data_IF_465951419217
#
_entry.id   IF_465951419217
#
_cell.length_a   1.000
_cell.length_b   1.000
_cell.length_c   1.000
_cell.angle_alpha   90.00
_cell.angle_beta   90.00
_cell.angle_gamma   90.00
#
_symmetry.space_group_name_H-M   'P 1'
#
loop_
_entity.id
_entity.type
_entity.pdbx_description
1 polymer ?
#
# COMPACT_ATOMS: atom_id res chain seq x y z
N UNK A 1 -10.65 8.66 -47.18
CA UNK A 1 -9.50 9.76 -46.34
C UNK A 1 -9.28 8.77 -45.32
N UNK A 2 -7.70 9.09 -45.42
CA UNK A 2 -6.64 8.71 -44.47
C UNK A 2 -6.20 9.16 -43.66
N UNK A 3 -6.65 9.19 -42.46
CA UNK A 3 -6.53 10.12 -41.28
C UNK A 3 -5.15 8.96 -40.51
N UNK A 4 -4.02 9.90 -41.04
CA UNK A 4 -2.58 9.14 -40.48
C UNK A 4 -3.08 10.08 -39.36
N UNK A 5 -3.46 9.46 -38.22
CA UNK A 5 -3.31 10.04 -36.83
C UNK A 5 -1.84 9.41 -35.68
N UNK A 6 -0.63 10.41 -36.13
CA UNK A 6 0.63 9.95 -35.82
C UNK A 6 0.49 11.19 -34.40
N UNK A 7 0.03 10.74 -33.58
CA UNK A 7 -0.07 11.25 -32.49
C UNK A 7 1.43 10.55 -31.70
N UNK A 8 2.24 11.03 -31.01
CA UNK A 8 3.59 10.64 -30.36
C UNK A 8 2.82 9.87 -29.73
N UNK A 9 3.26 8.20 -30.01
CA UNK A 9 3.36 7.52 -28.87
C UNK A 9 4.52 7.22 -28.50
N UNK A 10 5.62 7.93 -28.76
CA UNK A 10 6.90 8.17 -28.71
C UNK A 10 6.74 8.78 -26.56
N UNK A 11 6.54 10.14 -26.96
CA UNK A 11 6.35 10.99 -25.84
C UNK A 11 5.99 10.49 -24.85
N UNK A 12 4.43 10.34 -25.46
CA UNK A 12 3.26 9.45 -24.17
C UNK A 12 4.13 7.97 -23.37
N UNK A 13 4.95 7.10 -24.29
CA UNK A 13 6.00 6.23 -23.78
C UNK A 13 6.66 6.23 -22.74
N UNK A 14 7.36 7.38 -23.40
CA UNK A 14 8.80 7.73 -22.57
C UNK A 14 8.20 8.95 -21.28
N UNK A 15 6.99 9.86 -21.26
CA UNK A 15 6.99 10.08 -19.76
C UNK A 15 6.07 8.97 -19.22
N UNK A 16 5.29 8.09 -19.28
CA UNK A 16 4.98 6.92 -18.62
C UNK A 16 6.01 6.08 -17.83
N UNK A 17 6.96 5.78 -18.79
CA UNK A 17 8.22 5.32 -18.30
C UNK A 17 8.97 6.56 -17.00
N UNK A 18 9.16 7.69 -17.30
CA UNK A 18 9.95 8.58 -16.80
C UNK A 18 8.58 8.96 -15.41
N UNK A 19 7.64 8.56 -15.29
CA UNK A 19 7.02 9.05 -13.61
C UNK A 19 6.44 7.50 -13.67
N UNK A 20 7.01 6.18 -13.85
CA UNK A 20 6.84 5.22 -13.52
C UNK A 20 5.31 4.58 -13.49
N UNK A 21 4.41 5.16 -14.13
CA UNK A 21 2.94 4.73 -14.47
C UNK A 21 2.30 3.57 -14.55
N UNK A 22 1.93 2.81 -14.07
CA UNK A 22 1.19 1.41 -14.17
C UNK A 22 -0.44 1.62 -14.72
N UNK A 23 -0.65 1.16 -15.82
CA UNK A 23 -1.70 0.81 -16.27
C UNK A 23 -2.65 0.01 -15.90
N UNK A 24 -3.53 -0.16 -15.18
CA UNK A 24 -4.67 -1.41 -15.47
C UNK A 24 -5.95 -1.10 -16.19
N UNK A 25 -6.56 -1.60 -17.25
CA UNK A 25 -7.86 -1.33 -17.38
C UNK A 25 -8.96 -2.49 -17.41
N UNK A 26 -9.93 -2.33 -16.42
CA UNK A 26 -10.78 -2.89 -15.91
C UNK A 26 -12.10 -3.61 -16.75
N UNK A 27 -12.71 -4.42 -16.96
CA UNK A 27 -13.79 -5.45 -17.82
C UNK A 27 -13.88 -5.52 -18.95
N UNK A 28 -14.83 -6.42 -19.80
CA UNK A 28 -15.00 -7.22 -20.59
C UNK A 28 -14.44 -6.96 -22.08
N UNK A 29 -12.75 -6.97 -21.98
CA UNK A 29 -11.86 -6.54 -22.65
C UNK A 29 -12.33 -7.24 -24.46
N UNK A 30 -12.92 -8.46 -24.24
CA UNK A 30 -12.99 -9.51 -25.71
C UNK A 30 -14.44 -8.82 -26.11
N UNK A 31 -15.45 -7.86 -25.63
CA UNK A 31 -16.01 -6.94 -26.29
C UNK A 31 -15.71 -5.68 -27.66
N UNK A 32 -14.10 -5.41 -27.32
CA UNK A 32 -13.90 -4.18 -27.79
C UNK A 32 -12.73 -4.93 -29.15
N UNK A 33 -13.07 -3.82 -30.23
CA UNK A 33 -12.01 -4.14 -31.30
C UNK A 33 -10.61 -4.50 -31.37
N UNK A 34 -10.61 -5.37 -31.87
CA UNK A 34 -9.23 -6.15 -31.79
C UNK A 34 -7.72 -5.37 -31.30
N UNK A 35 -7.57 -4.10 -32.78
CA UNK A 35 -6.99 -2.98 -32.52
C UNK A 35 -6.97 -2.48 -31.25
N UNK A 36 -8.02 -2.19 -30.50
CA UNK A 36 -7.86 -1.58 -29.32
C UNK A 36 -7.43 -2.71 -28.16
N UNK A 37 -7.80 -3.85 -27.94
CA UNK A 37 -7.17 -4.68 -27.27
C UNK A 37 -6.01 -4.88 -27.33
N UNK A 38 -5.12 -4.57 -28.31
CA UNK A 38 -3.77 -4.58 -28.42
C UNK A 38 -2.99 -3.92 -28.32
N UNK A 39 -3.64 -2.84 -28.37
CA UNK A 39 -2.97 -1.40 -27.92
C UNK A 39 -3.30 -1.71 -26.57
N UNK A 40 -4.16 -1.78 -25.65
CA UNK A 40 -4.41 -1.73 -24.29
C UNK A 40 -3.21 -3.25 -23.51
N UNK A 41 -3.22 -4.14 -24.48
CA UNK A 41 -1.91 -5.17 -24.24
C UNK A 41 -1.14 -4.45 -23.92
N UNK A 42 -0.52 -3.56 -24.98
CA UNK A 42 0.69 -3.26 -25.24
C UNK A 42 1.07 -1.78 -24.07
N UNK A 43 0.05 -1.12 -23.45
CA UNK A 43 0.44 -0.63 -22.95
C UNK A 43 0.21 -0.81 -21.27
N UNK A 44 -0.68 -1.84 -21.16
CA UNK A 44 -0.27 -2.86 -20.04
C UNK A 44 0.92 -3.57 -19.42
N UNK A 45 1.03 -4.27 -20.44
CA UNK A 45 2.14 -4.99 -20.39
C UNK A 45 3.50 -4.15 -20.20
N UNK A 46 3.64 -2.80 -21.04
CA UNK A 46 5.22 -1.91 -20.94
C UNK A 46 5.01 -1.36 -19.70
N UNK A 47 3.85 -1.25 -19.13
CA UNK A 47 3.73 -0.44 -17.82
C UNK A 47 3.42 -1.34 -16.74
N UNK A 48 3.33 -2.44 -16.87
CA UNK A 48 3.26 -3.58 -15.39
C UNK A 48 4.20 -3.85 -14.76
N UNK A 49 5.10 -4.02 -15.05
CA UNK A 49 6.71 -3.51 -13.58
C UNK A 49 6.29 -2.07 -12.78
N UNK A 50 5.94 -1.11 -13.33
CA UNK A 50 5.14 0.13 -12.55
C UNK A 50 5.07 0.17 -11.61
N UNK A 51 4.07 -0.92 -10.98
CA UNK A 51 3.42 -1.30 -9.93
C UNK A 51 3.92 -1.75 -8.80
N UNK A 52 4.84 -2.66 -9.28
CA UNK A 52 5.95 -3.53 -8.08
C UNK A 52 6.32 -2.38 -6.99
N UNK A 53 6.25 -1.24 -6.32
CA UNK A 53 6.57 -0.73 -5.31
C UNK A 53 5.16 -0.96 -4.36
N UNK A 54 3.84 -1.35 -4.61
CA UNK A 54 2.71 -1.29 -3.82
C UNK A 54 3.38 -2.42 -2.91
N UNK A 55 3.50 -2.33 -1.49
CA UNK A 55 3.46 -3.27 -0.79
C UNK A 55 2.21 -2.95 0.49
N UNK A 56 1.90 -3.99 1.85
CA UNK A 56 0.83 -4.07 2.66
C UNK A 56 1.76 -2.86 3.43
N UNK A 57 3.36 -2.69 3.77
CA UNK A 57 3.81 -1.44 4.04
C UNK A 57 3.24 -0.02 3.66
N UNK A 58 3.66 -0.38 2.55
CA UNK A 58 3.01 1.17 1.80
C UNK A 58 1.59 1.67 1.90
N UNK A 59 0.76 0.68 1.97
CA UNK A 59 -0.83 0.75 2.64
C UNK A 59 -0.87 0.86 4.15
N UNK A 60 0.13 0.53 4.29
CA UNK A 60 -0.05 1.32 5.68
C UNK A 60 0.26 2.81 6.69
N UNK A 61 1.60 2.92 5.39
CA UNK A 61 1.82 4.44 5.48
C UNK A 61 1.09 5.07 4.73
N UNK A 62 -0.05 4.77 4.29
CA UNK A 62 -0.94 5.57 3.12
C UNK A 62 -2.41 5.66 4.05
N UNK A 63 -2.57 5.04 5.23
CA UNK A 63 -3.84 4.71 5.81
C UNK A 63 -4.19 6.24 6.61
N UNK A 64 -5.04 6.78 7.23
CA UNK A 64 -4.93 7.90 8.41
C UNK A 64 -4.42 7.89 9.84
N UNK A 65 -4.05 6.41 9.91
CA UNK A 65 -3.62 6.64 11.32
C UNK A 65 -2.22 5.67 11.18
N UNK A 66 -1.35 6.18 9.90
CA UNK A 66 0.08 6.19 9.63
C UNK A 66 1.10 6.65 10.55
N UNK A 67 0.71 7.36 11.38
CA UNK A 67 1.41 8.09 12.51
C UNK A 67 1.12 7.69 14.20
N UNK A 68 0.41 6.42 14.40
CA UNK A 68 0.21 5.50 14.81
C UNK A 68 0.51 4.19 14.85
N UNK A 69 0.62 3.61 16.10
CA UNK A 69 0.89 2.30 15.91
C UNK A 69 -0.50 1.24 16.14
N UNK A 70 -1.03 0.02 15.28
CA UNK A 70 -1.62 -0.36 15.55
C UNK A 70 -2.31 -0.78 17.13
N UNK A 71 -3.63 -1.05 17.33
CA UNK A 71 -4.31 -0.59 18.41
C UNK A 71 -3.89 -2.08 18.80
N UNK A 72 -3.07 -1.99 20.53
CA UNK A 72 -2.88 -3.77 21.09
C UNK A 72 -4.30 -3.78 21.61
N UNK A 73 -5.72 -3.28 21.45
CA UNK A 73 -6.80 -3.55 22.54
C UNK A 73 -7.81 -3.11 21.76
N UNK A 74 -9.01 -3.69 21.20
CA UNK A 74 -10.42 -3.09 20.95
C UNK A 74 -11.09 -3.40 21.90
N UNK A 75 -12.11 -2.63 22.35
CA UNK A 75 -13.30 -2.75 23.24
C UNK A 75 -14.37 -2.45 22.43
N UNK A 76 -15.30 -2.76 22.39
CA UNK A 76 -17.00 -2.57 22.33
C UNK A 76 -17.76 -2.91 22.71
N UNK A 77 -18.39 -2.08 23.61
CA UNK A 77 -19.24 -2.31 24.64
C UNK A 77 -21.08 -2.27 23.89
N UNK A 78 -21.53 -2.08 24.87
CA UNK A 78 -23.15 -2.32 24.40
C UNK A 78 -23.33 -3.69 24.26
N UNK A 79 -22.91 -4.85 24.36
CA UNK A 79 -22.89 -6.48 23.90
C UNK A 79 -23.24 -6.54 22.06
N UNK A 80 -22.53 -5.88 21.45
CA UNK A 80 -22.45 -6.06 19.73
C UNK A 80 -21.20 -6.53 19.50
N UNK A 81 -21.20 -7.85 19.00
CA UNK A 81 -20.03 -8.80 18.44
C UNK A 81 -20.01 -7.88 16.75
N UNK A 82 -19.67 -7.26 16.96
CA UNK A 82 -19.15 -6.64 15.65
C UNK A 82 -18.29 -5.34 15.19
N UNK A 83 -17.19 -5.21 14.40
CA UNK A 83 -16.32 -4.43 14.09
C UNK A 83 -16.95 -2.77 13.73
N UNK A 84 -17.93 -2.69 12.51
CA UNK A 84 -19.05 -1.47 12.18
C UNK A 84 -17.85 -0.70 11.51
N UNK A 85 -17.19 -1.35 11.10
CA UNK A 85 -16.03 -1.22 9.58
C UNK A 85 -15.11 0.06 10.49
N UNK A 86 -14.69 -0.15 11.68
CA UNK A 86 -13.53 0.60 12.67
C UNK A 86 -12.52 0.12 12.56
N UNK A 87 -11.50 0.37 11.42
CA UNK A 87 -9.82 0.08 12.19
C UNK A 87 -9.89 -1.39 11.60
N UNK A 88 -10.34 -1.64 10.71
CA UNK A 88 -10.68 -3.06 10.01
C UNK A 88 -9.00 -3.66 9.90
N UNK A 89 -7.89 -2.49 9.38
CA UNK A 89 -6.89 -2.88 8.81
C UNK A 89 -6.02 -3.46 10.02
N UNK A 90 -6.24 -1.97 11.23
CA UNK A 90 -5.46 -1.98 11.87
C UNK A 90 -5.27 -2.86 13.17
N UNK A 91 -6.30 -3.08 13.22
CA UNK A 91 -6.81 -4.54 14.39
C UNK A 91 -7.15 -5.84 13.87
N UNK A 92 -6.78 -5.80 12.69
CA UNK A 92 -6.26 -7.59 12.57
C UNK A 92 -5.58 -8.40 13.23
N UNK A 93 -4.85 -8.01 14.44
CA UNK A 93 -3.71 -8.61 14.99
C UNK A 93 -3.91 -8.17 16.56
N UNK A 94 -5.13 -7.58 16.51
CA UNK A 94 -5.63 -7.02 17.65
C UNK A 94 -6.52 -7.79 18.92
N UNK A 95 -6.02 -7.33 20.41
CA UNK A 95 -7.04 -7.97 21.47
C UNK A 95 -8.70 -7.19 20.88
N UNK A 96 -9.37 -8.28 20.70
CA UNK A 96 -10.95 -7.80 20.73
C UNK A 96 -11.61 -8.01 21.92
N UNK A 97 -12.21 -7.30 22.61
CA UNK A 97 -12.76 -7.80 23.75
C UNK A 97 -14.18 -6.66 23.47
N UNK A 98 -15.32 -7.60 23.57
CA UNK A 98 -16.35 -7.30 23.23
C UNK A 98 -17.23 -7.47 24.90
N UNK A 99 -18.24 -6.26 25.10
CA UNK A 99 -18.74 -6.18 26.76
C UNK A 99 -20.23 -5.65 26.55
N UNK A 100 -21.05 -6.23 27.50
CA UNK A 100 -22.42 -5.70 27.34
C UNK A 100 -22.56 -4.43 27.59
N UNK A 101 -21.77 -4.39 29.35
CA UNK A 101 -21.95 -2.53 29.76
C UNK A 101 -22.59 -1.39 28.51
N UNK A 102 -23.00 -0.64 28.52
CA UNK A 102 -23.31 0.68 27.90
C UNK A 102 -22.12 1.18 28.09
N UNK A 103 -21.74 1.86 26.83
CA UNK A 103 -20.62 2.77 26.94
C UNK A 103 -20.54 4.22 27.89
N UNK A 104 -21.98 4.83 28.42
CA UNK A 104 -22.21 6.16 29.65
C UNK A 104 -21.98 4.88 31.03
N UNK A 105 -21.81 3.79 31.25
CA UNK A 105 -21.65 2.83 32.41
C UNK A 105 -20.45 2.46 32.47
N UNK A 106 -19.66 2.89 31.77
CA UNK A 106 -18.53 1.89 31.48
C UNK A 106 -17.18 2.28 32.45
N UNK A 107 -16.86 1.08 33.69
CA UNK A 107 -16.04 1.54 34.66
C UNK A 107 -14.82 1.36 34.43
N UNK A 108 -14.03 1.89 35.71
CA UNK A 108 -12.29 1.58 35.89
C UNK A 108 -12.23 -0.61 35.79
N UNK A 109 -13.44 -0.88 36.05
CA UNK A 109 -13.11 -2.39 36.56
C UNK A 109 -13.22 -2.94 35.07
N UNK A 110 -14.61 -2.66 33.79
CA UNK A 110 -14.72 -2.96 32.75
C UNK A 110 -13.45 -2.56 31.58
N UNK A 111 -12.48 -1.63 31.91
CA UNK A 111 -11.35 -1.58 31.69
C UNK A 111 -9.91 -2.43 32.15
N UNK A 112 -10.51 -2.54 33.87
CA UNK A 112 -9.02 -3.29 33.71
C UNK A 112 -9.39 -4.90 33.70
N UNK A 113 -11.11 -5.58 33.34
CA UNK A 113 -11.01 -7.10 32.67
C UNK A 113 -10.63 -7.01 31.09
N UNK A 114 -10.70 -5.48 30.46
CA UNK A 114 -10.07 -6.03 29.21
C UNK A 114 -8.62 -6.02 28.63
N UNK A 115 -8.12 -4.88 29.63
CA UNK A 115 -6.02 -5.08 30.22
C UNK A 115 -6.01 -6.52 30.36
N UNK A 116 -6.83 -7.19 31.41
CA UNK A 116 -6.63 -8.99 31.91
C UNK A 116 -6.82 -9.74 30.51
N UNK A 117 -7.79 -9.38 29.68
CA UNK A 117 -8.13 -10.80 28.57
C UNK A 117 -6.46 -9.77 27.77
N UNK A 118 -6.47 -8.72 27.19
CA UNK A 118 -5.03 -8.71 26.21
C UNK A 118 -4.34 -8.86 26.86
N UNK A 119 -3.66 -8.98 28.16
CA UNK A 119 -2.07 -9.63 28.86
C UNK A 119 -2.83 -11.39 29.24
N UNK A 120 -3.81 -12.06 28.68
CA UNK A 120 -3.84 -13.42 28.53
C UNK A 120 -3.49 -13.80 27.54
N UNK A 121 -4.02 -12.90 26.10
CA UNK A 121 -3.91 -13.40 24.65
C UNK A 121 -2.46 -12.78 24.44
N UNK A 122 -1.78 -12.06 25.01
CA UNK A 122 -0.33 -11.11 24.90
C UNK A 122 0.41 -11.88 23.73
N UNK A 123 0.77 -13.30 24.92
CA UNK A 123 1.82 -14.35 24.09
C UNK A 123 1.58 -14.81 22.67
N UNK A 124 0.24 -15.20 22.45
CA UNK A 124 -0.92 -15.79 21.31
C UNK A 124 -0.35 -14.68 20.55
N UNK A 125 -0.90 -13.20 20.34
CA UNK A 125 -1.16 -12.27 19.68
C UNK A 125 -0.15 -11.52 19.10
N UNK A 126 1.31 -12.05 20.35
CA UNK A 126 2.50 -10.97 19.92
C UNK A 126 3.27 -11.90 18.48
N UNK A 127 3.17 -13.16 18.61
CA UNK A 127 3.42 -14.66 18.23
C UNK A 127 3.12 -14.44 16.50
N UNK A 128 1.60 -14.47 16.30
CA UNK A 128 1.60 -13.95 15.52
C UNK A 128 1.24 -12.49 14.66
N UNK A 129 1.66 -11.99 14.99
CA UNK A 129 2.11 -10.51 14.63
C UNK A 129 3.57 -10.95 14.28
N UNK A 130 4.81 -11.66 14.76
CA UNK A 130 5.96 -11.75 14.31
C UNK A 130 5.62 -12.94 13.09
N UNK A 131 4.70 -13.68 13.30
CA UNK A 131 5.04 -14.75 12.30
C UNK A 131 4.45 -14.02 10.69
N UNK A 132 3.33 -13.27 10.97
CA UNK A 132 3.01 -12.68 9.68
C UNK A 132 3.95 -11.14 9.66
N UNK A 133 5.05 -10.70 10.49
CA UNK A 133 6.02 -9.54 9.49
C UNK A 133 6.78 -10.53 9.13
N UNK A 134 7.63 -11.88 9.40
CA UNK A 134 8.87 -12.49 8.53
C UNK A 134 7.71 -13.13 7.53
N UNK A 135 6.55 -12.96 7.32
CA UNK A 135 5.93 -13.53 6.06
C UNK A 135 6.15 -12.90 4.80
N UNK A 136 5.94 -11.04 5.22
CA UNK A 136 5.93 -10.45 4.76
C UNK A 136 7.41 -9.73 3.81
N UNK A 137 8.30 -9.73 5.19
CA UNK A 137 9.56 -10.17 4.64
C UNK A 137 10.07 -11.18 3.36
N UNK A 138 9.39 -12.00 3.79
CA UNK A 138 9.66 -13.05 2.62
C UNK A 138 9.17 -13.43 1.49
N UNK A 139 7.63 -12.77 1.56
CA UNK A 139 6.71 -12.04 0.26
C UNK A 139 7.45 -10.94 -0.22
N UNK A 140 8.20 -9.80 0.15
CA UNK A 140 8.40 -8.63 -0.39
C UNK A 140 9.89 -9.14 -1.30
N UNK A 141 10.95 -10.11 -0.64
CA UNK A 141 12.07 -10.65 -1.42
C UNK A 141 11.90 -11.22 -2.21
N UNK A 142 11.09 -12.05 -1.93
CA UNK A 142 10.48 -13.20 -3.96
C UNK A 142 9.80 -11.91 -4.62
N UNK A 143 9.11 -10.79 -4.32
CA UNK A 143 8.71 -9.92 -5.49
C UNK A 143 10.06 -9.15 -5.96
N UNK A 144 10.64 -9.02 -4.89
CA UNK A 144 12.07 -8.32 -5.56
C UNK A 144 12.97 -9.38 -6.52
N UNK A 145 12.91 -10.39 -6.34
CA UNK A 145 13.36 -11.24 -6.92
C UNK A 145 12.99 -11.50 -8.05
N UNK A 146 11.56 -11.72 -8.45
CA UNK A 146 10.95 -11.82 -9.51
C UNK A 146 10.77 -10.41 -10.44
N UNK A 147 11.36 -9.24 -10.04
CA UNK A 147 11.34 -8.14 -10.52
C UNK A 147 12.70 -7.78 -10.93
N UNK A 148 13.40 -7.99 -10.69
CA UNK A 148 15.07 -8.36 -11.15
C UNK A 148 15.09 -9.35 -12.16
N UNK A 149 14.53 -10.60 -11.94
CA UNK A 149 14.76 -11.80 -12.84
C UNK A 149 13.84 -11.05 -14.19
N UNK A 150 12.80 -10.54 -13.72
CA UNK A 150 12.64 -9.62 -15.22
C UNK A 150 13.19 -8.87 -15.90
N UNK A 151 13.89 -7.38 -15.41
CA UNK A 151 14.60 -7.06 -15.69
C UNK A 151 15.92 -7.80 -16.93
N UNK A 152 16.39 -8.51 -15.61
CA UNK A 152 17.34 -9.29 -16.38
C UNK A 152 17.25 -9.91 -17.62
N UNK A 153 15.93 -10.45 -17.85
CA UNK A 153 15.27 -11.37 -19.26
C UNK A 153 14.93 -10.21 -20.49
N UNK A 154 14.84 -9.27 -19.74
CA UNK A 154 14.63 -7.79 -20.96
C UNK A 154 15.95 -7.16 -21.70
N UNK A 155 17.11 -7.01 -20.45
CA UNK A 155 18.54 -7.31 -21.31
C UNK A 155 18.85 -8.27 -21.98
N UNK A 156 18.65 -9.32 -21.83
CA UNK A 156 19.22 -10.32 -22.35
C UNK A 156 20.58 -11.06 -21.78
N UNK A 157 20.37 -10.59 -20.59
CA UNK A 157 21.82 -11.09 -19.75
C UNK A 157 21.69 -11.81 -18.47
N UNK A 158 20.44 -12.74 -18.77
CA UNK A 158 19.79 -13.58 -17.63
C UNK A 158 20.69 -15.13 -17.25
N UNK A 159 21.75 -15.30 -18.06
CA UNK A 159 22.44 -16.48 -18.04
C UNK A 159 23.69 -16.62 -17.59
N UNK A 160 24.31 -15.40 -17.73
CA UNK A 160 25.91 -14.88 -17.68
C UNK A 160 26.10 -14.53 -16.06
N UNK A 161 25.68 -14.35 -15.41
CA UNK A 161 25.93 -13.42 -14.31
C UNK A 161 26.05 -14.48 -12.83
N UNK A 162 27.13 -14.47 -12.25
CA UNK A 162 27.31 -15.08 -10.92
C UNK A 162 26.48 -14.62 -9.45
N UNK A 163 26.61 -15.64 -8.99
CA UNK A 163 25.59 -15.75 -7.80
C UNK A 163 26.11 -14.22 -6.76
N UNK A 164 27.34 -13.46 -6.96
CA UNK A 164 27.44 -12.53 -6.24
C UNK A 164 26.58 -11.23 -7.27
N UNK A 165 27.08 -11.01 -8.04
CA UNK A 165 26.64 -10.08 -9.53
C UNK A 165 25.16 -10.14 -9.10
N UNK A 166 24.34 -11.64 -8.66
CA UNK A 166 22.58 -11.66 -8.58
C UNK A 166 22.10 -10.57 -7.14
N UNK A 167 23.38 -11.22 -6.34
CA UNK A 167 22.90 -10.70 -5.08
C UNK A 167 23.52 -8.58 -4.78
N UNK A 168 24.11 -8.00 -6.12
CA UNK A 168 24.21 -6.83 -5.58
C UNK A 168 23.01 -6.44 -6.82
N UNK A 169 22.94 -6.69 -7.84
CA UNK A 169 21.72 -6.02 -8.59
C UNK A 169 20.59 -6.37 -7.52
N UNK A 170 20.39 -7.20 -6.54
CA UNK A 170 18.91 -7.11 -5.56
C UNK A 170 18.66 -6.25 -4.95
N UNK A 171 20.22 -5.97 -4.34
CA UNK A 171 20.41 -5.07 -2.94
C UNK A 171 20.22 -3.40 -3.79
N UNK A 172 20.59 -3.52 -5.23
CA UNK A 172 20.52 -2.10 -5.58
C UNK A 172 19.11 -1.97 -6.73
N UNK A 173 18.48 -2.65 -6.62
CA UNK A 173 16.89 -2.99 -6.61
C UNK A 173 16.07 -2.49 -5.59
N UNK A 174 16.27 -3.29 -4.67
CA UNK A 174 15.71 -3.04 -3.09
C UNK A 174 15.81 -1.47 -2.95
N UNK A 175 17.31 -0.72 -2.49
CA UNK A 175 17.58 0.49 -2.26
C UNK A 175 16.44 1.30 -3.60
N UNK A 176 16.71 1.20 -4.40
CA UNK A 176 16.29 2.10 -5.73
C UNK A 176 14.70 1.90 -5.10
N UNK A 177 14.04 0.80 -4.80
CA UNK A 177 12.15 0.96 -4.58
C UNK A 177 12.71 1.77 -3.18
N UNK A 178 13.05 1.43 -2.77
CA UNK A 178 12.66 2.17 -1.05
C UNK A 178 12.90 3.43 -0.99
N UNK A 179 14.03 4.05 -1.81
CA UNK A 179 13.92 5.88 -2.46
C UNK A 179 12.68 6.20 -3.00
N UNK A 180 12.14 5.07 -4.10
CA UNK A 180 10.77 6.02 -4.46
C UNK A 180 9.91 5.80 -3.94
N UNK A 181 9.85 4.97 -2.74
CA UNK A 181 8.78 5.13 -2.02
C UNK A 181 8.98 5.75 -0.79
N UNK A 182 10.29 6.34 -0.35
CA UNK A 182 10.08 7.41 0.54
C UNK A 182 9.96 8.53 0.17
N UNK A 183 10.46 8.81 -1.37
CA UNK A 183 9.89 10.44 -1.94
C UNK A 183 8.46 10.05 -2.24
N UNK A 184 7.99 8.84 -2.54
CA UNK A 184 6.38 8.90 -2.63
C UNK A 184 5.73 9.39 -1.11
N UNK A 185 6.28 8.78 -0.06
CA UNK A 185 5.53 9.12 1.35
C UNK A 185 5.70 10.22 1.57
N UNK A 186 7.17 11.13 1.66
CA UNK A 186 7.39 12.84 2.06
C UNK A 186 5.96 13.53 0.84
N UNK A 187 5.97 13.30 -0.34
CA UNK A 187 5.11 14.02 -1.48
C UNK A 187 3.69 13.81 -0.42
N UNK A 188 3.36 12.43 0.15
CA UNK A 188 2.24 12.11 0.12
C UNK A 188 2.00 13.11 1.69
N UNK A 189 3.22 13.31 2.91
CA UNK A 189 2.90 13.97 3.67
C UNK A 189 2.65 15.52 3.44
N UNK A 190 3.60 16.12 2.68
CA UNK A 190 3.72 17.19 1.73
C UNK A 190 1.89 17.62 1.53
N UNK A 191 1.61 17.18 0.68
CA UNK A 191 0.04 17.37 0.59
C UNK A 191 -1.14 17.83 1.54
N UNK A 192 -0.71 16.68 2.54
CA UNK A 192 -1.53 15.97 3.66
C UNK A 192 -1.65 17.84 4.34
N UNK A 193 -0.49 17.85 4.72
CA UNK A 193 0.34 19.28 5.11
C UNK A 193 -0.92 20.52 4.91
N UNK A 194 -0.09 20.44 3.17
CA UNK A 194 -0.91 21.77 2.55
C UNK A 194 -2.26 22.04 2.38
N UNK A 195 -3.07 21.00 2.53
CA UNK A 195 -4.00 20.94 2.70
C UNK A 195 -5.01 21.29 3.77
N UNK A 196 -4.29 20.98 5.11
CA UNK A 196 -4.72 22.07 6.71
C UNK A 196 -4.27 23.02 6.26
N UNK A 197 -3.27 23.69 5.66
CA UNK A 197 -2.59 25.06 5.84
C UNK A 197 -3.46 25.86 4.63
N UNK A 198 -3.95 25.18 3.82
CA UNK A 198 -5.18 25.34 2.83
C UNK A 198 -6.34 26.10 4.17
N UNK A 199 -6.77 25.52 4.17
CA UNK A 199 -8.52 25.30 5.31
C UNK A 199 -8.07 26.00 6.03
N UNK A 200 -7.48 26.33 6.57
CA UNK A 200 -7.35 27.32 8.31
C UNK A 200 -6.97 28.83 7.25
N UNK A 201 -6.43 29.11 5.63
CA UNK A 201 -6.48 30.39 5.37
C UNK A 201 -7.38 30.63 4.59
N UNK A 202 -8.55 29.87 4.67
CA UNK A 202 -9.71 30.20 3.97
C UNK A 202 -10.74 30.06 4.92
N UNK A 203 -10.76 29.57 6.48
CA UNK A 203 -11.33 29.99 7.43
C UNK A 203 -11.40 31.62 7.82
N UNK A 204 -9.68 32.00 7.96
CA UNK A 204 -9.43 33.60 8.14
C UNK A 204 -9.77 34.41 7.45
N UNK A 205 -10.03 34.35 5.85
CA UNK A 205 -10.53 35.48 4.85
C UNK A 205 -11.66 34.90 5.11
N UNK A 206 -12.63 33.97 5.16
CA UNK A 206 -14.14 33.47 5.74
C UNK A 206 -14.85 34.47 7.02
N UNK A 207 -13.82 34.39 7.94
CA UNK A 207 -14.21 35.19 9.47
C UNK A 207 -13.98 36.89 9.38
N UNK A 208 -13.15 37.56 7.82
CA UNK A 208 -12.93 38.66 7.67
C UNK A 208 -13.73 39.30 7.05
N UNK A 209 -14.43 38.78 6.27
CA UNK A 209 -15.29 39.18 5.37
C UNK A 209 -17.29 39.13 6.45
#
# INVERSE_FOLDING_TARGET
IHVSVSVHTSVCRDNLQKHGVCIRVLGDLDMLPLDIQKLIAQAVLSTRTHNNDISEFLLEKCLYTSNSPDPELLIRTSGEVRLSDFLLWQTSYSCLVFQSVLWPEYSFWNLCEAILQYQLNHYTLQRAREVHREEQVLEQLEADRSCVADLLQQDGTGNLLDSQSKKDLLQKYTAEREKRIHCFLNILQEKRNNFFVELNKNSLASAKA
#
